data_IF_315620587541
#
_entry.id   IF_315620587541
#
_cell.length_a   1.000
_cell.length_b   1.000
_cell.length_c   1.000
_cell.angle_alpha   90.00
_cell.angle_beta   90.00
_cell.angle_gamma   90.00
#
_symmetry.space_group_name_H-M   'P 1'
#
loop_
_entity.id
_entity.type
_entity.pdbx_description
1 polymer ?
#
# COMPACT_ATOMS: atom_id res chain seq x y z
N UNK A 1 21.89 -22.87 -5.42
CA UNK A 1 20.66 -22.13 -5.97
C UNK A 1 21.15 -20.87 -4.96
N UNK A 2 21.28 -19.36 -5.83
CA UNK A 2 21.21 -18.21 -5.10
C UNK A 2 19.44 -18.21 -4.56
N UNK A 3 19.58 -17.41 -3.12
CA UNK A 3 18.23 -17.41 -3.08
C UNK A 3 17.70 -16.04 -4.05
N UNK A 4 15.88 -16.11 -4.22
CA UNK A 4 15.80 -15.19 -5.18
C UNK A 4 16.05 -13.83 -4.18
N UNK A 5 16.69 -12.69 -5.20
CA UNK A 5 17.18 -11.62 -4.62
C UNK A 5 15.43 -10.58 -4.27
N UNK A 6 15.80 -10.35 -2.22
CA UNK A 6 14.56 -9.81 -1.90
C UNK A 6 14.89 -8.02 -2.06
N UNK A 7 13.80 -7.41 -2.41
CA UNK A 7 13.52 -5.94 -2.01
C UNK A 7 13.22 -5.61 -0.92
N UNK A 8 12.98 -6.31 0.11
CA UNK A 8 13.22 -5.32 1.13
C UNK A 8 14.57 -5.94 1.94
N UNK A 9 15.13 -5.00 2.49
CA UNK A 9 14.20 -4.02 3.32
C UNK A 9 13.93 -2.42 2.16
N UNK A 10 13.44 -1.89 2.25
CA UNK A 10 13.12 -0.39 1.04
C UNK A 10 13.77 0.34 2.49
N UNK A 11 14.28 1.49 2.22
CA UNK A 11 15.25 2.13 2.83
C UNK A 11 15.77 3.22 2.20
N UNK A 12 15.11 4.47 3.16
CA UNK A 12 15.04 6.12 2.66
C UNK A 12 16.39 6.11 3.80
N UNK A 13 17.72 6.71 2.73
CA UNK A 13 18.67 7.77 3.44
C UNK A 13 18.60 9.15 3.35
N UNK A 14 18.05 9.93 3.99
CA UNK A 14 18.68 11.58 4.14
C UNK A 14 17.57 12.42 2.17
N UNK A 15 16.38 11.32 2.18
CA UNK A 15 15.47 11.13 0.94
C UNK A 15 14.57 12.57 1.26
N UNK A 16 14.62 13.19 0.06
CA UNK A 16 13.71 14.58 0.01
C UNK A 16 13.23 14.21 -1.24
N UNK A 17 12.12 14.65 -1.43
CA UNK A 17 11.05 15.34 -2.89
C UNK A 17 10.69 16.73 -2.74
N UNK A 18 11.06 17.17 -3.69
CA UNK A 18 10.58 18.73 -3.99
C UNK A 18 9.91 18.46 -5.26
N UNK A 19 8.39 18.94 -5.35
CA UNK A 19 8.60 20.04 -6.48
C UNK A 19 8.29 21.44 -6.83
N UNK A 20 8.99 22.24 -7.61
CA UNK A 20 9.37 23.39 -7.56
C UNK A 20 9.99 24.15 -6.37
N UNK A 21 9.78 24.98 -5.64
CA UNK A 21 10.04 25.59 -4.49
C UNK A 21 9.48 24.61 -3.14
N UNK A 22 8.58 23.74 -3.37
CA UNK A 22 7.84 23.32 -2.24
C UNK A 22 8.65 21.38 -2.16
N UNK A 23 8.98 21.58 -0.83
CA UNK A 23 9.37 20.24 0.13
C UNK A 23 7.88 19.70 0.17
N UNK A 24 8.06 18.56 -0.38
CA UNK A 24 6.92 17.32 -0.37
C UNK A 24 7.14 16.26 0.68
N UNK A 25 8.77 15.95 0.82
CA UNK A 25 9.24 15.00 1.66
C UNK A 25 10.63 15.63 1.81
N UNK A 26 10.85 15.81 3.42
CA UNK A 26 11.76 16.85 3.83
C UNK A 26 12.76 15.57 5.05
N UNK A 27 13.95 15.02 3.87
CA UNK A 27 15.12 14.71 4.97
C UNK A 27 14.39 13.00 5.47
N UNK A 28 14.05 12.52 4.40
CA UNK A 28 13.18 11.43 5.36
C UNK A 28 14.14 9.78 5.62
N UNK A 29 14.49 9.46 6.88
CA UNK A 29 15.27 8.44 7.41
C UNK A 29 14.21 7.15 7.68
N UNK A 30 13.89 6.24 7.29
CA UNK A 30 12.94 5.12 7.44
C UNK A 30 13.12 4.07 6.47
N UNK A 31 13.01 2.96 7.20
CA UNK A 31 13.07 1.39 6.61
C UNK A 31 12.24 0.77 6.69
N UNK A 32 11.84 0.39 5.81
CA UNK A 32 10.52 -0.47 5.72
C UNK A 32 10.69 -2.12 5.38
N UNK A 33 10.68 -2.53 6.79
CA UNK A 33 11.35 -4.19 6.94
C UNK A 33 10.06 -5.17 6.14
N UNK A 34 10.42 -6.51 5.99
CA UNK A 34 9.75 -7.44 5.90
C UNK A 34 8.69 -7.58 7.14
N UNK A 35 7.46 -8.62 7.10
CA UNK A 35 6.62 -8.98 8.54
C UNK A 35 5.42 -8.20 8.41
N UNK A 36 4.97 -7.56 10.00
CA UNK A 36 3.75 -7.28 10.00
C UNK A 36 3.56 -5.64 8.72
N UNK A 37 1.80 -5.24 8.75
CA UNK A 37 1.99 -4.54 7.82
C UNK A 37 2.56 -2.87 8.31
N UNK A 38 3.10 -2.01 7.51
CA UNK A 38 3.34 -0.74 8.13
C UNK A 38 2.32 0.44 7.65
N UNK A 39 1.60 0.98 8.90
CA UNK A 39 0.55 2.08 8.37
C UNK A 39 1.21 3.40 8.38
N UNK A 40 0.96 4.08 7.31
CA UNK A 40 1.29 5.52 7.22
C UNK A 40 0.13 6.40 7.43
N UNK A 41 0.86 7.11 8.66
CA UNK A 41 -0.28 8.06 9.28
C UNK A 41 0.08 9.47 8.87
N UNK A 42 -1.15 10.24 9.13
CA UNK A 42 -0.85 11.54 8.90
C UNK A 42 -2.37 12.11 8.52
N UNK A 43 -2.29 13.77 8.43
CA UNK A 43 -3.54 14.79 7.81
C UNK A 43 -2.89 14.68 6.58
N UNK A 44 -3.73 15.48 5.98
CA UNK A 44 -4.00 15.35 4.41
C UNK A 44 -2.67 16.27 3.96
N UNK A 45 -1.83 16.03 2.99
CA UNK A 45 -0.67 17.43 2.30
C UNK A 45 0.48 16.97 3.24
N UNK A 46 0.08 15.29 4.13
CA UNK A 46 1.27 14.65 5.17
C UNK A 46 2.68 14.57 3.97
N UNK A 47 2.52 13.87 2.80
CA UNK A 47 3.15 13.67 1.90
C UNK A 47 3.50 11.97 1.92
N UNK A 48 2.55 10.71 2.55
CA UNK A 48 1.90 9.72 2.26
C UNK A 48 2.17 9.32 0.98
N UNK A 49 1.14 9.65 0.27
CA UNK A 49 1.20 9.15 -1.55
C UNK A 49 2.95 9.37 -2.42
N UNK A 50 3.48 10.33 -1.87
CA UNK A 50 4.97 10.60 -1.72
C UNK A 50 5.56 9.82 -1.94
N UNK A 51 5.69 9.40 -0.25
CA UNK A 51 6.24 8.19 0.14
C UNK A 51 5.67 7.03 -0.42
N UNK A 52 4.86 6.46 -0.29
CA UNK A 52 4.43 5.54 -1.23
C UNK A 52 5.27 5.24 -2.84
N UNK A 53 5.14 6.38 -4.00
CA UNK A 53 5.62 6.60 -5.20
C UNK A 53 7.11 6.47 -4.93
N UNK A 54 8.23 6.89 -3.83
CA UNK A 54 9.14 6.61 -3.63
C UNK A 54 9.62 5.25 -3.45
N UNK A 55 8.83 4.42 -2.72
CA UNK A 55 8.94 3.04 -2.08
C UNK A 55 8.53 2.28 -3.29
N UNK A 56 7.73 2.56 -4.08
CA UNK A 56 7.64 1.51 -5.37
C UNK A 56 8.25 2.21 -6.23
N UNK A 57 9.33 3.08 -6.10
CA UNK A 57 10.31 3.14 -7.74
C UNK A 57 9.45 3.59 -8.72
N UNK A 58 8.66 4.41 -8.14
CA UNK A 58 7.57 5.48 -9.05
C UNK A 58 7.88 6.62 -9.18
N UNK A 59 8.95 7.12 -8.39
CA UNK A 59 9.57 8.73 -8.60
C UNK A 59 10.69 8.58 -8.15
N UNK A 60 11.75 9.34 -8.30
CA UNK A 60 12.71 9.78 -8.18
C UNK A 60 12.86 10.66 -7.18
N UNK A 61 13.87 10.26 -5.83
CA UNK A 61 14.17 11.75 -5.10
C UNK A 61 14.64 12.62 -5.52
N UNK A 62 14.74 13.92 -5.14
CA UNK A 62 15.71 15.30 -5.54
C UNK A 62 16.78 15.04 -5.01
N UNK A 63 17.21 14.59 -3.59
CA UNK A 63 18.41 14.43 -2.64
C UNK A 63 18.15 13.10 -1.60
N UNK A 64 19.23 13.08 -1.31
CA UNK A 64 19.25 11.12 -0.72
C UNK A 64 18.87 10.28 -1.64
N UNK A 65 18.89 9.12 -1.17
CA UNK A 65 18.80 7.67 -1.92
C UNK A 65 17.54 6.48 -1.15
N UNK A 66 16.78 5.95 -2.10
CA UNK A 66 16.02 4.66 -2.10
C UNK A 66 17.28 3.72 -2.07
N UNK A 67 16.86 2.82 -1.41
CA UNK A 67 17.38 1.13 -1.78
C UNK A 67 16.30 0.16 -2.01
N UNK A 68 16.96 -0.76 -2.19
CA UNK A 68 15.50 -2.07 -2.20
C UNK A 68 16.53 -2.65 -1.96
N UNK A 69 16.23 -3.80 -1.01
CA UNK A 69 17.50 -5.03 -0.54
C UNK A 69 18.57 -5.00 -0.95
N UNK A 70 18.73 -3.37 -0.18
CA UNK A 70 20.49 -2.69 -0.55
C UNK A 70 21.17 -2.42 -1.77
N UNK A 71 19.70 -2.64 -2.86
CA UNK A 71 20.50 -1.95 -4.47
C UNK A 71 19.82 -0.80 -4.78
N UNK A 72 20.23 0.25 -5.41
CA UNK A 72 19.81 1.64 -5.91
C UNK A 72 18.59 1.00 -6.81
N UNK A 73 18.52 0.00 -7.00
CA UNK A 73 17.25 0.01 -8.45
C UNK A 73 16.35 -0.99 -7.45
N UNK A 74 15.34 -1.05 -8.29
CA UNK A 74 14.52 -2.62 -8.38
C UNK A 74 13.80 -2.66 -9.69
N UNK A 75 13.73 -3.65 -10.15
CA UNK A 75 13.30 -4.13 -11.64
C UNK A 75 11.31 -3.83 -11.63
N UNK A 76 10.90 -3.57 -10.07
CA UNK A 76 9.49 -3.44 -10.26
C UNK A 76 8.75 -4.63 -10.01
N UNK A 77 8.68 -6.01 -10.51
CA UNK A 77 8.34 -7.21 -10.73
C UNK A 77 7.78 -7.48 -9.38
N UNK A 78 8.31 -7.36 -8.24
CA UNK A 78 7.67 -7.53 -7.01
C UNK A 78 7.23 -6.69 -6.24
N UNK A 79 7.55 -5.63 -6.66
CA UNK A 79 6.40 -4.49 -5.90
C UNK A 79 5.17 -4.16 -6.38
N UNK A 80 3.68 -4.17 -5.81
CA UNK A 80 2.70 -3.66 -6.56
C UNK A 80 1.56 -2.41 -5.57
N UNK A 81 1.23 -1.64 -6.96
CA UNK A 81 0.69 -0.34 -6.28
C UNK A 81 -0.87 -0.84 -6.26
N UNK A 82 -1.74 -0.02 -5.11
CA UNK A 82 -3.12 0.52 -5.33
C UNK A 82 -3.47 1.64 -4.75
N UNK A 83 -3.72 2.21 -5.93
CA UNK A 83 -4.28 4.33 -5.39
C UNK A 83 -5.71 4.32 -4.96
N UNK A 84 -5.95 5.05 -4.31
CA UNK A 84 -7.45 5.51 -3.62
C UNK A 84 -8.47 5.41 -4.74
N UNK A 85 -7.82 5.61 -6.23
CA UNK A 85 -8.92 5.72 -6.94
C UNK A 85 -8.67 4.62 -7.90
N UNK A 86 -8.86 3.04 -8.10
CA UNK A 86 -8.72 2.44 -9.22
C UNK A 86 -8.86 2.66 -10.21
N UNK A 87 -8.28 2.55 -11.26
CA UNK A 87 -8.80 2.18 -13.06
C UNK A 87 -8.62 0.93 -13.64
N UNK A 88 -9.83 1.01 -14.13
CA UNK A 88 -10.79 -0.25 -14.52
C UNK A 88 -10.59 -0.04 -15.85
N UNK A 89 -9.79 -1.00 -16.16
CA UNK A 89 -10.12 -1.51 -18.03
C UNK A 89 -11.50 -2.09 -18.39
N UNK A 90 -11.72 -1.34 -19.68
CA UNK A 90 -12.74 -1.43 -20.71
C UNK A 90 -13.28 -3.30 -20.58
N UNK A 91 -12.73 -3.87 -19.42
CA UNK A 91 -13.15 -5.60 -19.77
C UNK A 91 -14.01 -5.99 -18.46
N UNK A 92 -14.17 -7.61 -18.38
CA UNK A 92 -14.62 -7.82 -17.54
C UNK A 92 -13.82 -8.13 -16.29
N UNK A 93 -13.99 -8.66 -14.94
CA UNK A 93 -13.35 -8.82 -14.08
C UNK A 93 -12.08 -10.01 -14.33
N UNK A 94 -12.57 -10.64 -14.44
CA UNK A 94 -11.97 -11.98 -14.90
C UNK A 94 -10.51 -10.90 -16.01
N UNK A 95 -11.17 -10.55 -17.01
CA UNK A 95 -10.36 -9.58 -18.22
C UNK A 95 -9.45 -8.76 -17.07
N UNK A 96 -9.41 -8.14 -16.35
CA UNK A 96 -8.34 -6.87 -15.68
C UNK A 96 -7.83 -7.63 -14.38
N UNK A 97 -8.09 -9.17 -13.84
CA UNK A 97 -7.44 -9.78 -13.15
C UNK A 97 -6.28 -10.59 -14.06
N UNK A 98 -6.67 -10.78 -15.17
CA UNK A 98 -5.91 -11.53 -16.48
C UNK A 98 -4.72 -10.47 -16.83
N UNK A 99 -5.04 -9.23 -17.06
CA UNK A 99 -3.73 -8.23 -17.05
C UNK A 99 -2.68 -8.19 -16.29
N UNK A 100 -2.93 -8.52 -15.05
CA UNK A 100 -1.80 -8.52 -13.68
C UNK A 100 -1.15 -9.77 -14.26
N UNK A 101 -1.55 -11.00 -14.53
CA UNK A 101 -0.75 -12.10 -14.23
C UNK A 101 -0.02 -12.24 -15.91
N UNK A 102 1.49 -12.68 -15.04
CA UNK A 102 2.50 -13.09 -16.26
C UNK A 102 2.21 -14.22 -17.02
N UNK A 103 3.07 -14.54 -18.38
CA UNK A 103 2.59 -15.26 -19.09
C UNK A 103 2.24 -16.83 -18.80
N UNK A 104 1.66 -17.29 -18.98
CA UNK A 104 1.63 -18.81 -18.24
C UNK A 104 0.21 -19.56 -19.31
N UNK A 105 0.42 -20.79 -19.18
CA UNK A 105 -0.50 -21.95 -19.96
C UNK A 105 -2.02 -21.33 -19.84
N UNK A 106 -2.67 -21.46 -20.84
CA UNK A 106 -4.08 -21.40 -20.63
C UNK A 106 -5.14 -21.81 -19.92
N UNK A 107 -4.76 -22.98 -19.55
CA UNK A 107 -5.35 -23.68 -18.22
C UNK A 107 -5.05 -23.09 -16.89
N UNK A 108 -3.60 -23.20 -16.65
CA UNK A 108 -3.26 -22.71 -15.39
C UNK A 108 -3.79 -21.00 -15.40
N UNK A 109 -3.31 -20.16 -16.16
CA UNK A 109 -4.30 -18.76 -16.43
C UNK A 109 -5.37 -19.03 -15.58
N UNK A 110 -6.74 -19.29 -15.87
CA UNK A 110 -7.72 -19.72 -16.02
C UNK A 110 -8.14 -19.87 -14.50
N UNK A 111 -7.16 -21.03 -13.93
CA UNK A 111 -7.45 -21.48 -12.30
C UNK A 111 -6.87 -19.75 -11.75
N UNK A 112 -6.06 -19.48 -12.26
CA UNK A 112 -5.16 -18.42 -10.89
C UNK A 112 -6.18 -17.19 -11.30
N UNK A 113 -6.80 -16.89 -12.29
CA UNK A 113 -7.64 -15.88 -12.23
C UNK A 113 -9.07 -16.35 -11.37
N UNK A 114 -9.62 -17.49 -11.18
CA UNK A 114 -10.38 -18.19 -10.58
C UNK A 114 -9.96 -18.00 -9.13
N UNK A 115 -8.66 -18.45 -8.84
CA UNK A 115 -8.36 -18.28 -7.45
C UNK A 115 -8.44 -16.79 -6.65
N UNK A 116 -7.73 -15.93 -7.57
CA UNK A 116 -7.91 -14.50 -7.27
C UNK A 116 -8.96 -13.86 -7.28
N UNK A 117 -9.74 -14.10 -8.06
CA UNK A 117 -11.27 -13.75 -7.81
C UNK A 117 -12.11 -14.11 -6.25
N UNK A 118 -11.71 -15.29 -6.31
CA UNK A 118 -12.11 -16.13 -5.11
C UNK A 118 -11.48 -15.58 -3.68
N UNK A 119 -10.08 -14.91 -3.80
CA UNK A 119 -9.62 -14.31 -2.53
C UNK A 119 -10.17 -12.71 -2.66
N UNK A 120 -10.86 -12.52 -2.89
CA UNK A 120 -11.16 -10.95 -3.28
C UNK A 120 -12.74 -11.03 -2.88
N UNK A 121 -13.29 -12.08 -2.78
CA UNK A 121 -14.85 -12.50 -3.05
C UNK A 121 -16.07 -12.18 -4.16
N UNK A 122 -14.79 -12.09 -5.33
CA UNK A 122 -15.68 -11.69 -6.37
C UNK A 122 -15.70 -12.28 -7.32
N UNK A 123 -16.18 -13.76 -7.28
CA UNK A 123 -16.38 -15.21 -8.13
C UNK A 123 -17.48 -14.83 -9.05
N UNK A 124 -18.98 -14.57 -7.93
CA UNK A 124 -19.98 -14.73 -9.13
C UNK A 124 -20.09 -13.20 -9.95
N UNK A 125 -19.00 -12.48 -9.86
CA UNK A 125 -18.88 -11.37 -10.85
C UNK A 125 -18.23 -11.22 -11.97
N UNK A 126 -17.71 -12.23 -12.21
CA UNK A 126 -15.89 -12.49 -12.78
C UNK A 126 -16.30 -12.38 -14.57
N UNK A 127 -17.20 -12.52 -14.88
CA UNK A 127 -17.67 -11.80 -16.15
C UNK A 127 -18.24 -10.91 -16.46
N UNK A 128 -18.83 -10.20 -15.19
CA UNK A 128 -19.32 -8.53 -14.96
C UNK A 128 -18.53 -7.57 -15.76
N UNK A 129 -18.71 -6.70 -16.23
CA UNK A 129 -17.68 -5.54 -16.73
C UNK A 129 -17.37 -4.73 -15.29
N UNK A 130 -16.38 -4.51 -15.58
CA UNK A 130 -15.53 -4.03 -14.23
C UNK A 130 -15.44 -2.70 -13.87
N UNK A 131 -16.58 -1.94 -15.03
CA UNK A 131 -16.58 -0.44 -14.30
C UNK A 131 -18.19 -0.37 -14.17
N UNK A 132 -18.86 -1.37 -13.98
CA UNK A 132 -20.45 -1.62 -13.40
C UNK A 132 -20.27 -1.86 -11.86
N UNK A 133 -19.26 -2.81 -11.75
CA UNK A 133 -18.61 -2.50 -10.05
C UNK A 133 -19.22 -1.59 -9.05
N UNK A 134 -19.76 -1.90 -8.05
CA UNK A 134 -19.65 -1.20 -7.01
C UNK A 134 -18.07 -0.46 -6.43
N UNK A 135 -17.92 0.98 -6.02
CA UNK A 135 -16.55 1.09 -5.27
C UNK A 135 -15.87 0.09 -4.58
N UNK A 136 -16.66 -0.46 -4.09
CA UNK A 136 -15.76 -1.79 -2.83
C UNK A 136 -15.45 -2.58 -3.88
N UNK A 137 -16.02 -3.22 -4.87
CA UNK A 137 -16.08 -4.47 -5.04
C UNK A 137 -14.46 -4.01 -6.45
N UNK A 138 -14.93 -2.44 -6.92
CA UNK A 138 -13.74 -1.90 -7.86
C UNK A 138 -12.31 -2.14 -6.89
N UNK A 139 -12.40 -1.43 -6.07
CA UNK A 139 -11.23 -1.53 -4.85
C UNK A 139 -10.56 -3.27 -4.62
N UNK A 140 -11.60 -4.43 -4.52
CA UNK A 140 -11.16 -5.59 -4.70
C UNK A 140 -11.15 -6.67 -5.51
N UNK A 141 -11.23 -5.77 -6.56
CA UNK A 141 -10.59 -6.12 -7.79
C UNK A 141 -9.62 -5.60 -8.64
N UNK A 142 -8.84 -4.71 -7.80
CA UNK A 142 -7.44 -3.92 -8.10
C UNK A 142 -7.03 -4.41 -7.29
N UNK A 143 -7.43 -5.06 -6.11
CA UNK A 143 -6.16 -5.91 -5.11
C UNK A 143 -6.07 -7.00 -5.99
N UNK A 144 -6.93 -7.86 -6.64
CA UNK A 144 -6.79 -9.06 -7.04
C UNK A 144 -5.72 -8.86 -8.37
N UNK A 145 -6.12 -7.77 -9.25
CA UNK A 145 -5.19 -7.74 -10.37
C UNK A 145 -3.93 -7.13 -9.65
N UNK A 146 -3.68 -6.68 -8.57
CA UNK A 146 -2.11 -6.42 -8.12
C UNK A 146 -1.60 -7.62 -7.39
N UNK A 147 -2.51 -8.39 -6.67
CA UNK A 147 -1.53 -9.81 -6.64
C UNK A 147 -1.55 -10.59 -7.32
N UNK A 148 -1.87 -10.79 -8.94
CA UNK A 148 -1.78 -11.73 -10.14
C UNK A 148 -0.41 -11.48 -10.52
N UNK A 149 0.46 -10.30 -10.01
CA UNK A 149 1.82 -10.49 -10.16
C UNK A 149 2.59 -10.73 -9.10
N UNK A 150 2.41 -11.71 -7.94
CA UNK A 150 2.70 -12.13 -7.06
C UNK A 150 3.72 -11.43 -6.19
N UNK A 151 3.96 -10.22 -5.65
CA UNK A 151 4.18 -8.92 -5.12
C UNK A 151 5.11 -9.53 -3.86
N UNK A 152 6.32 -9.13 -3.78
CA UNK A 152 6.45 -9.46 -2.49
C UNK A 152 6.28 -7.96 -1.63
N UNK A 153 6.11 -6.95 -1.77
CA UNK A 153 5.52 -5.60 -1.65
C UNK A 153 4.31 -5.29 -1.99
N UNK A 154 3.17 -5.13 -1.47
CA UNK A 154 1.91 -4.03 -1.95
C UNK A 154 1.48 -2.91 -1.00
N UNK A 155 1.71 -1.69 -1.88
CA UNK A 155 1.82 -0.71 -1.51
C UNK A 155 0.02 -0.12 -1.53
N UNK A 156 -0.48 0.17 -0.47
CA UNK A 156 -1.94 0.43 -0.53
C UNK A 156 -2.13 2.60 -0.40
N UNK A 157 -2.78 3.14 -1.27
CA UNK A 157 -2.76 4.24 -0.47
C UNK A 157 -4.27 5.10 -0.51
N UNK A 158 -4.59 5.04 1.00
CA UNK A 158 -5.82 5.18 1.09
C UNK A 158 -7.09 3.99 0.65
N UNK A 159 -6.86 2.67 0.52
CA UNK A 159 -7.34 2.05 0.00
C UNK A 159 -9.26 1.59 0.18
N UNK A 160 -9.34 2.24 1.13
CA UNK A 160 -10.92 2.26 1.58
C UNK A 160 -11.65 3.79 1.95
N UNK A 161 -10.82 4.35 1.52
CA UNK A 161 -11.35 6.10 1.69
C UNK A 161 -12.97 5.87 0.62
N UNK A 162 -13.82 6.66 1.01
CA UNK A 162 -15.03 6.95 0.27
C UNK A 162 -15.52 5.61 0.10
N UNK A 163 -15.81 4.53 1.24
CA UNK A 163 -16.19 3.25 0.72
C UNK A 163 -17.16 3.32 1.85
N UNK A 164 -18.31 2.75 1.62
CA UNK A 164 -19.37 2.13 2.92
C UNK A 164 -18.58 1.41 3.85
N UNK A 165 -19.02 1.59 5.20
CA UNK A 165 -18.40 0.55 6.14
C UNK A 165 -18.26 -1.18 5.71
N UNK A 166 -19.33 -1.78 5.08
CA UNK A 166 -19.18 -2.98 4.91
C UNK A 166 -18.33 -3.27 4.01
N UNK A 167 -17.84 -2.10 2.73
CA UNK A 167 -17.16 -2.41 1.84
C UNK A 167 -15.78 -2.27 2.06
N UNK A 168 -15.42 -0.81 3.76
CA UNK A 168 -14.42 -1.17 4.42
C UNK A 168 -13.69 -2.39 4.92
N UNK A 169 -14.82 -3.46 5.04
CA UNK A 169 -14.60 -4.34 6.08
C UNK A 169 -14.44 -5.56 5.47
N UNK A 170 -14.98 -5.44 4.37
CA UNK A 170 -14.42 -6.52 3.02
C UNK A 170 -12.98 -5.78 2.87
N UNK A 171 -12.57 -5.31 2.26
CA UNK A 171 -11.22 -4.66 1.91
C UNK A 171 -9.92 -4.89 3.06
N UNK A 172 -10.68 -4.32 4.11
CA UNK A 172 -9.82 -4.57 5.69
C UNK A 172 -9.12 -6.61 5.50
N UNK A 173 -10.18 -7.35 5.60
CA UNK A 173 -10.27 -8.80 5.55
C UNK A 173 -9.21 -8.93 4.42
N UNK A 174 -9.39 -8.41 3.05
CA UNK A 174 -8.19 -8.79 1.88
C UNK A 174 -7.09 -8.56 2.50
N UNK A 175 -6.60 -7.57 2.83
CA UNK A 175 -5.81 -6.71 3.40
C UNK A 175 -5.23 -7.90 4.11
N UNK A 176 -5.80 -8.23 5.36
CA UNK A 176 -5.09 -8.75 6.09
C UNK A 176 -4.73 -9.99 5.61
N UNK A 177 -5.46 -10.71 5.29
CA UNK A 177 -5.33 -12.24 4.26
C UNK A 177 -4.23 -12.36 3.80
N UNK A 178 -4.06 -10.91 2.97
CA UNK A 178 -2.51 -10.94 2.05
C UNK A 178 -1.73 -10.56 2.89
N UNK A 179 -1.52 -9.58 3.87
CA UNK A 179 -0.74 -9.81 5.16
C UNK A 179 0.06 -11.23 5.71
N UNK A 180 -1.08 -12.02 6.09
CA UNK A 180 -0.93 -13.34 6.50
C UNK A 180 -0.10 -14.02 5.70
N UNK A 181 -0.63 -13.98 4.39
CA UNK A 181 0.34 -15.07 3.22
C UNK A 181 1.80 -14.40 3.26
N UNK A 182 2.35 -13.72 3.80
CA UNK A 182 3.99 -12.92 3.60
C UNK A 182 3.68 -12.04 3.11
N UNK A 183 3.26 -11.71 2.38
CA UNK A 183 3.52 -9.99 1.52
C UNK A 183 3.53 -9.04 2.60
N UNK A 184 4.56 -8.13 2.09
CA UNK A 184 4.61 -6.59 2.76
C UNK A 184 3.85 -5.92 2.38
N UNK A 185 2.30 -5.43 3.45
CA UNK A 185 1.93 -4.24 3.31
C UNK A 185 1.97 -3.12 3.89
N UNK A 186 2.15 -2.27 3.00
CA UNK A 186 2.65 -0.73 3.57
C UNK A 186 1.31 0.05 2.81
N UNK A 187 0.61 0.75 3.87
CA UNK A 187 -0.68 0.91 3.49
C UNK A 187 -0.50 2.46 3.90
N UNK A 188 -1.42 3.67 3.45
CA UNK A 188 -1.65 4.74 4.17
C UNK A 188 -3.32 4.83 4.24
N UNK A 189 -3.63 5.55 5.25
CA UNK A 189 -4.95 6.13 5.74
C UNK A 189 -5.04 7.16 6.79
N UNK A 190 -6.25 7.99 6.61
CA UNK A 190 -6.30 8.69 7.89
C UNK A 190 -7.20 8.15 9.14
N UNK A 191 -7.71 7.12 9.01
CA UNK A 191 -8.77 6.37 9.67
C UNK A 191 -7.83 5.51 10.69
N UNK A 192 -7.77 6.39 11.82
CA UNK A 192 -6.65 5.78 12.43
C UNK A 192 -7.65 4.38 13.28
N UNK A 193 -8.55 3.94 13.76
CA UNK A 193 -9.52 2.76 13.56
C UNK A 193 -8.78 1.49 12.94
N UNK A 194 -8.93 1.69 11.76
CA UNK A 194 -8.14 1.35 10.57
C UNK A 194 -6.42 0.92 10.57
N UNK A 195 -5.68 2.09 10.93
CA UNK A 195 -4.47 1.97 11.51
C UNK A 195 -4.63 1.03 12.45
N UNK A 196 -5.03 0.82 13.65
CA UNK A 196 -5.07 -0.01 14.93
C UNK A 196 -5.44 -1.40 14.58
N UNK A 197 -6.68 -1.56 13.54
CA UNK A 197 -6.51 -2.94 13.38
C UNK A 197 -5.81 -3.73 12.30
N UNK A 198 -5.24 -2.75 11.37
CA UNK A 198 -4.39 -3.54 10.78
C UNK A 198 -2.61 -3.60 10.40
N UNK A 199 -2.25 -2.11 11.87
CA UNK A 199 -0.57 -2.44 11.50
C UNK A 199 -0.43 -3.40 12.40
N UNK A 200 1.18 -3.87 12.20
CA UNK A 200 1.55 -3.86 13.02
C UNK A 200 2.69 -2.71 13.84
N UNK A 201 3.53 -1.62 13.03
CA UNK A 201 3.60 -0.51 12.78
C UNK A 201 3.28 0.73 12.20
N UNK A 202 3.81 1.30 12.64
CA UNK A 202 2.72 2.68 12.63
C UNK A 202 3.98 4.05 12.13
N UNK A 203 4.08 4.47 11.17
CA UNK A 203 4.55 5.58 10.89
C UNK A 203 4.16 6.99 10.79
N UNK A 204 3.90 7.66 11.51
CA UNK A 204 3.61 9.11 11.84
C UNK A 204 4.43 10.40 10.57
N UNK A 205 3.85 10.89 9.76
CA UNK A 205 4.19 12.00 8.29
C UNK A 205 3.14 12.96 9.24
N UNK A 206 4.19 13.86 9.06
CA UNK A 206 3.55 15.53 9.11
C UNK A 206 4.40 16.44 8.37
N UNK A 207 4.00 17.44 7.55
CA UNK A 207 4.78 17.98 7.01
C UNK A 207 6.39 17.69 6.19
N UNK A 208 5.79 16.53 5.25
CA UNK A 208 6.62 15.84 4.55
C UNK A 208 8.01 14.92 5.72
N UNK A 209 7.90 14.84 6.87
CA UNK A 209 8.66 14.22 7.68
C UNK A 209 8.34 13.61 8.57
N UNK A 210 8.94 12.10 8.74
CA UNK A 210 8.56 10.93 9.52
C UNK A 210 8.71 11.79 10.94
N UNK A 211 8.12 11.65 11.66
CA UNK A 211 7.85 12.33 13.39
C UNK A 211 8.14 11.05 14.17
N UNK A 212 7.28 9.95 13.96
CA UNK A 212 7.28 8.94 14.87
C UNK A 212 7.23 8.04 14.02
N UNK A 213 7.89 6.51 14.08
CA UNK A 213 7.91 5.54 13.74
C UNK A 213 8.08 3.99 15.23
N UNK A 214 6.46 3.55 15.16
CA UNK A 214 6.78 3.01 16.61
C UNK A 214 5.88 1.88 16.22
N UNK A 215 5.76 0.68 17.13
CA UNK A 215 4.87 -0.37 16.95
C UNK A 215 3.30 0.12 17.13
N UNK A 216 1.77 -0.72 16.47
CA UNK A 216 1.10 0.50 16.66
C UNK A 216 0.61 0.31 18.05
N UNK A 217 0.47 -0.45 18.93
CA UNK A 217 0.56 -0.58 20.41
C UNK A 217 1.06 0.73 21.08
N UNK A 218 1.96 0.93 20.60
CA UNK A 218 3.38 1.97 21.27
C UNK A 218 2.60 3.43 21.03
N UNK A 219 2.12 3.47 19.69
CA UNK A 219 2.16 4.86 19.12
C UNK A 219 0.44 4.91 19.32
N UNK A 220 -0.30 3.95 19.68
CA UNK A 220 -2.00 4.46 20.62
C UNK A 220 -1.88 4.58 21.66
N UNK A 221 -0.83 4.18 22.65
CA UNK A 221 -1.01 4.36 24.06
C UNK A 221 0.07 5.16 24.71
N UNK A 222 1.64 5.44 24.13
CA UNK A 222 2.37 6.15 24.86
C UNK A 222 3.23 6.84 23.18
N UNK A 223 2.20 7.78 22.62
CA UNK A 223 3.25 8.29 21.63
C UNK A 223 4.12 9.36 22.26
N UNK A 224 5.48 9.77 21.42
CA UNK A 224 6.37 10.26 21.83
C UNK A 224 6.78 11.40 21.44
N UNK A 225 5.96 12.02 20.12
CA UNK A 225 6.16 13.41 19.68
C UNK A 225 4.73 14.01 20.31
N UNK A 226 4.94 15.55 20.56
CA UNK A 226 3.42 15.77 20.72
C UNK A 226 2.72 16.18 19.60
N UNK A 227 3.23 16.16 18.92
CA UNK A 227 2.61 16.20 17.33
C UNK A 227 1.81 14.72 17.60
N UNK A 228 2.25 13.61 17.31
CA UNK A 228 1.32 12.54 17.17
C UNK A 228 0.71 12.14 18.53
N UNK A 229 0.50 12.92 19.64
CA UNK A 229 0.12 13.29 20.76
C UNK A 229 -1.38 14.34 20.50
N UNK A 230 -1.45 15.23 19.85
CA UNK A 230 -1.98 16.33 19.23
C UNK A 230 -3.12 15.59 18.09
N UNK A 231 -2.22 14.99 17.29
CA UNK A 231 -2.91 13.77 16.37
C UNK A 231 -3.83 13.40 16.25
N UNK A 232 -3.64 12.20 17.40
CA UNK A 232 -4.48 11.47 17.86
C UNK A 232 -5.58 11.63 18.74
N UNK A 233 -5.42 12.91 19.33
CA UNK A 233 -6.78 13.74 19.99
C UNK A 233 -7.31 14.28 19.03
N UNK A 234 -7.81 14.28 18.04
CA UNK A 234 -8.21 15.24 16.57
C UNK A 234 -7.60 16.66 16.55
N UNK A 235 -6.69 17.18 17.15
CA UNK A 235 -6.40 18.58 17.54
C UNK A 235 -5.92 18.81 16.10
N UNK A 236 -5.80 20.07 15.48
CA UNK A 236 -5.87 20.64 14.25
C UNK A 236 -4.31 20.92 15.00
N UNK A 237 -2.93 20.19 13.44
CA UNK A 237 -2.09 20.52 13.38
C UNK A 237 -1.81 21.41 12.64
N UNK A 238 -1.22 22.60 12.60
CA UNK A 238 -1.19 23.91 12.13
C UNK A 238 0.32 23.87 11.28
#
# INVERSE_FOLDING_TARGET
>A
MRAPSSDLPIVFEDTSLRAHDVAILDRIALALGPGRPTVLVGPNGAGKTSLIRLAANLAAPTSGQVTWGGKPDTDGTRIAVVFQRPIMLRRTAAANVAYGLPRCPQRERRQRIDDLLARVGLTHLRDRPARRLSGGEQQRLALARALAREPEVLFLDEPTASLDPASVRAVEEVIGAVAASGVKVVMSTQNLGQARRLAGEVVFLLRGRVHECAPVAAFFSAPQTAEAVAFLRGDLIV
#
